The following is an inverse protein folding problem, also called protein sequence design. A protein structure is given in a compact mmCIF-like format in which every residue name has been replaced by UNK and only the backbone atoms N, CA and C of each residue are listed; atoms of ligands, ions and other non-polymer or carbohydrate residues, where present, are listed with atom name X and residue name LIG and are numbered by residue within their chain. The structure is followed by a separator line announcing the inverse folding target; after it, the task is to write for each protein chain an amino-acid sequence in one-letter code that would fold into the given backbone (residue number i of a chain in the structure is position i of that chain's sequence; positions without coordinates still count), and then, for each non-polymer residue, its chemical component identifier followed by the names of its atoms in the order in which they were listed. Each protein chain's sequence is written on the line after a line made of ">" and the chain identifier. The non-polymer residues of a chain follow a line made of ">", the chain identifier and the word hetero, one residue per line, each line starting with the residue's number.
data_IF_848051109558
#
_entry.id   IF_848051109558
#
_cell.length_a   1.000
_cell.length_b   1.000
_cell.length_c   1.000
_cell.angle_alpha   90.00
_cell.angle_beta   90.00
_cell.angle_gamma   90.00
#
_symmetry.space_group_name_H-M   'P 1'
#
loop_
_entity.id
_entity.type
_entity.pdbx_description
1 polymer ?
#
# COMPACT_ATOMS: atom_id res chain seq x y z
N UNK A 1 3.27 15.48 -33.14
CA UNK A 1 3.55 13.60 -32.30
C UNK A 1 4.33 13.61 -31.06
N UNK A 2 3.54 13.46 -30.04
CA UNK A 2 4.01 13.71 -28.56
C UNK A 2 5.56 12.40 -28.69
N UNK A 3 6.45 12.79 -28.33
CA UNK A 3 7.54 11.42 -28.51
C UNK A 3 7.69 11.31 -26.72
N UNK A 4 7.07 10.05 -26.92
CA UNK A 4 7.07 9.44 -25.49
C UNK A 4 8.19 8.98 -24.86
N UNK A 5 9.32 9.25 -26.04
CA UNK A 5 10.70 8.30 -25.62
C UNK A 5 11.45 9.72 -25.58
N UNK A 6 11.41 11.01 -25.07
CA UNK A 6 11.90 11.79 -24.99
C UNK A 6 12.34 11.92 -23.30
N UNK A 7 13.69 12.67 -23.07
CA UNK A 7 13.90 12.62 -21.79
C UNK A 7 13.43 13.15 -20.86
N UNK A 8 12.48 14.53 -21.05
CA UNK A 8 11.43 15.17 -20.23
C UNK A 8 10.06 14.28 -20.12
N UNK A 9 9.86 13.45 -21.27
CA UNK A 9 8.41 12.63 -20.91
C UNK A 9 8.65 11.32 -19.85
N UNK A 10 10.27 11.20 -20.25
CA UNK A 10 10.63 10.22 -19.16
C UNK A 10 10.88 10.42 -17.88
N UNK A 11 11.35 11.62 -17.71
CA UNK A 11 11.22 11.88 -15.84
C UNK A 11 10.07 12.42 -15.53
N UNK A 12 8.99 12.81 -16.14
CA UNK A 12 7.48 13.30 -15.90
C UNK A 12 6.51 12.05 -15.82
N UNK A 13 7.10 10.44 -16.24
CA UNK A 13 6.71 9.41 -15.78
C UNK A 13 6.95 8.79 -14.63
N UNK A 14 8.64 9.01 -14.57
CA UNK A 14 9.00 8.60 -13.67
C UNK A 14 8.77 9.39 -12.00
N UNK A 15 8.52 10.24 -12.24
CA UNK A 15 7.70 11.30 -11.11
C UNK A 15 6.23 10.84 -10.71
N UNK A 16 5.46 10.72 -11.71
CA UNK A 16 4.20 9.98 -11.50
C UNK A 16 4.26 9.10 -10.78
N UNK A 17 4.82 8.02 -10.72
CA UNK A 17 5.59 6.57 -10.71
C UNK A 17 5.66 6.77 -9.32
N UNK A 18 6.37 7.52 -9.13
CA UNK A 18 7.14 7.98 -7.27
C UNK A 18 6.01 8.79 -6.59
N UNK A 19 4.56 9.37 -7.23
CA UNK A 19 4.22 9.73 -6.76
C UNK A 19 2.91 8.84 -6.24
N UNK A 20 2.27 7.86 -7.01
CA UNK A 20 2.11 6.70 -6.89
C UNK A 20 2.24 6.14 -6.00
N UNK A 21 3.72 5.74 -5.84
CA UNK A 21 4.32 5.12 -5.15
C UNK A 21 4.05 5.54 -3.44
N UNK A 22 4.36 7.00 -3.81
CA UNK A 22 4.26 7.52 -2.05
C UNK A 22 2.87 7.38 -1.71
N UNK A 23 1.38 7.58 -2.16
CA UNK A 23 0.32 7.63 -2.04
C UNK A 23 -0.29 6.18 -1.69
N UNK A 24 0.04 4.82 -2.44
CA UNK A 24 0.20 3.50 -1.75
C UNK A 24 0.73 3.15 -0.50
N UNK A 25 2.30 3.62 -0.24
CA UNK A 25 2.31 3.50 0.98
C UNK A 25 1.47 3.87 2.01
N UNK A 26 1.65 5.91 2.02
CA UNK A 26 0.30 6.16 2.51
C UNK A 26 -1.17 5.65 3.05
N UNK A 27 -1.34 5.16 2.42
CA UNK A 27 -2.69 4.08 2.00
C UNK A 27 -2.53 2.92 3.06
N UNK A 28 -1.21 2.05 2.17
CA UNK A 28 -1.05 0.69 3.48
C UNK A 28 -0.92 0.95 4.34
N UNK A 29 -0.08 2.37 5.16
CA UNK A 29 -0.06 2.12 6.58
C UNK A 29 -1.42 2.22 7.31
N UNK A 30 -2.47 3.20 6.88
CA UNK A 30 -3.46 3.30 7.70
C UNK A 30 -4.44 2.09 7.51
N UNK A 31 -3.94 1.40 6.13
CA UNK A 31 -5.28 0.19 6.12
C UNK A 31 -4.44 -0.90 7.17
N UNK A 32 -3.19 -1.46 7.26
CA UNK A 32 -2.11 -2.08 7.73
C UNK A 32 -3.08 -2.66 9.38
N UNK A 33 -3.29 -0.89 10.32
CA UNK A 33 -3.82 -0.91 11.52
C UNK A 33 -5.18 -0.40 12.09
N UNK A 34 -5.53 -0.35 10.85
CA UNK A 34 -7.39 0.42 11.18
C UNK A 34 -7.93 -0.52 11.52
N UNK A 35 -7.88 -1.98 12.06
CA UNK A 35 -8.54 -2.50 13.18
C UNK A 35 -7.88 -3.03 14.19
N UNK A 36 -6.74 -2.94 14.11
CA UNK A 36 -5.72 -3.71 15.50
C UNK A 36 -6.84 -3.32 16.95
N UNK A 37 -6.88 -1.74 16.95
CA UNK A 37 -7.74 -1.59 18.58
C UNK A 37 -9.03 -2.51 18.40
N UNK A 38 -9.64 -2.47 17.86
CA UNK A 38 -11.06 -2.91 17.61
C UNK A 38 -10.87 -4.80 17.56
N UNK A 39 -10.30 -5.36 17.19
CA UNK A 39 -10.05 -6.19 17.27
C UNK A 39 -9.30 -7.05 18.86
N UNK A 40 -8.64 -6.09 19.23
CA UNK A 40 -8.07 -6.02 20.44
C UNK A 40 -8.56 -5.97 21.79
N UNK A 41 -9.82 -4.85 21.47
CA UNK A 41 -11.14 -4.93 22.33
C UNK A 41 -12.01 -5.96 22.23
N UNK A 42 -12.16 -6.36 20.84
CA UNK A 42 -13.51 -7.62 20.69
C UNK A 42 -12.63 -8.85 21.18
N UNK A 43 -11.46 -8.82 21.35
CA UNK A 43 -10.62 -10.24 22.03
C UNK A 43 -10.08 -10.24 23.09
N UNK A 44 -10.36 -9.05 24.17
CA UNK A 44 -9.91 -8.93 25.27
C UNK A 44 -10.28 -10.15 26.48
N UNK A 45 -9.38 -10.56 27.52
CA UNK A 45 -9.73 -11.77 28.32
C UNK A 45 -10.02 -11.31 29.73
N UNK A 46 -10.10 -11.84 30.79
CA UNK A 46 -10.80 -11.37 31.90
C UNK A 46 -11.92 -10.45 32.13
N UNK A 47 -11.55 -9.30 33.51
CA UNK A 47 -12.56 -8.52 33.48
C UNK A 47 -12.85 -7.30 32.57
N UNK A 48 -12.40 -7.22 31.39
CA UNK A 48 -12.41 -6.45 30.28
C UNK A 48 -14.02 -7.23 29.05
N UNK A 49 -13.81 -8.77 29.17
CA UNK A 49 -14.80 -8.88 28.58
C UNK A 49 -16.25 -9.50 28.44
N UNK A 50 -16.52 -8.21 28.60
CA UNK A 50 -18.05 -7.72 28.35
C UNK A 50 -19.30 -8.73 27.45
N UNK A 51 -18.68 -9.25 26.43
CA UNK A 51 -19.48 -9.01 25.40
C UNK A 51 -18.90 -10.85 24.89
N UNK A 52 -19.93 -11.80 25.19
CA UNK A 52 -18.89 -12.87 24.93
C UNK A 52 -20.89 -13.48 24.59
N UNK A 53 -20.76 -15.11 23.92
CA UNK A 53 -21.56 -15.73 23.51
C UNK A 53 -21.37 -15.94 22.03
N UNK A 54 -22.08 -16.53 21.51
CA UNK A 54 -22.11 -17.56 19.67
C UNK A 54 -22.36 -16.01 18.78
N UNK A 55 -23.29 -15.02 18.85
CA UNK A 55 -22.63 -13.67 18.22
C UNK A 55 -21.82 -12.74 18.44
N UNK A 56 -20.84 -12.90 19.66
CA UNK A 56 -20.14 -11.87 20.05
C UNK A 56 -18.70 -12.89 19.52
N UNK A 57 -18.74 -14.24 19.07
CA UNK A 57 -18.03 -14.99 18.78
C UNK A 57 -17.55 -14.95 17.55
N UNK A 58 -18.87 -15.20 16.44
CA UNK A 58 -19.30 -14.99 15.09
C UNK A 58 -18.71 -13.83 14.59
N UNK A 59 -18.89 -12.44 15.74
CA UNK A 59 -18.68 -10.77 14.98
C UNK A 59 -17.08 -10.92 15.37
N UNK A 60 -16.56 -11.30 16.47
CA UNK A 60 -14.54 -11.28 16.65
C UNK A 60 -14.22 -12.12 15.44
N UNK A 61 -14.82 -13.13 14.70
CA UNK A 61 -14.35 -14.05 13.51
C UNK A 61 -14.47 -13.41 12.42
N UNK A 62 -15.73 -12.57 12.15
CA UNK A 62 -15.64 -11.55 11.31
C UNK A 62 -14.38 -10.20 11.10
N UNK A 63 -14.54 -9.60 12.36
CA UNK A 63 -13.47 -8.69 12.40
C UNK A 63 -12.36 -8.91 12.19
N UNK A 64 -11.90 -10.79 12.95
CA UNK A 64 -10.40 -10.60 12.39
C UNK A 64 -10.36 -11.26 10.92
N UNK A 65 -10.76 -11.72 10.56
CA UNK A 65 -11.52 -11.75 8.94
C UNK A 65 -11.07 -10.55 7.81
N UNK A 66 -11.68 -9.73 8.09
CA UNK A 66 -11.61 -8.53 7.75
C UNK A 66 -9.80 -7.82 7.94
N UNK A 67 -9.52 -7.41 9.28
CA UNK A 67 -8.49 -7.40 9.76
C UNK A 67 -7.27 -7.69 8.79
N UNK A 68 -7.35 -9.07 8.32
CA UNK A 68 -6.74 -10.03 7.54
C UNK A 68 -6.40 -9.12 5.78
N UNK A 69 -7.53 -9.76 5.75
CA UNK A 69 -7.92 -8.79 4.39
C UNK A 69 -7.18 -7.56 3.79
N UNK A 70 -7.27 -6.53 4.90
CA UNK A 70 -6.71 -5.20 5.09
C UNK A 70 -5.35 -5.40 4.79
N UNK A 71 -4.55 -6.32 5.44
CA UNK A 71 -3.13 -6.27 6.23
C UNK A 71 -2.78 -6.87 5.02
N UNK A 72 -3.49 -7.79 3.71
CA UNK A 72 -2.94 -8.56 2.79
C UNK A 72 -3.07 -7.76 1.63
N UNK A 73 -4.34 -6.32 1.41
CA UNK A 73 -4.14 -5.37 0.85
C UNK A 73 -3.19 -4.01 0.82
N UNK A 74 -2.60 -3.72 1.94
CA UNK A 74 -1.69 -3.37 2.73
C UNK A 74 -0.12 -3.76 2.16
N UNK A 75 0.02 -4.72 1.94
CA UNK A 75 0.89 -5.98 1.62
C UNK A 75 1.26 -5.62 -0.27
N UNK A 76 -0.01 -5.42 -0.78
CA UNK A 76 -0.06 -5.77 -2.20
C UNK A 76 0.40 -4.04 -2.36
N UNK A 77 -0.52 -3.34 -1.89
CA UNK A 77 0.09 -2.00 -2.20
C UNK A 77 1.45 -1.33 -2.18
N UNK A 78 1.93 -2.16 -1.03
CA UNK A 78 3.93 -1.74 -0.67
C UNK A 78 4.39 -2.30 -1.66
N UNK A 79 4.11 -3.69 -1.96
CA UNK A 79 4.49 -4.68 -3.34
C UNK A 79 4.50 -3.63 -4.08
N UNK A 80 3.53 -3.42 -4.85
CA UNK A 80 3.29 -2.42 -6.27
C UNK A 80 4.06 -1.38 -5.92
N UNK A 81 4.09 -0.46 -4.99
CA UNK A 81 4.73 0.50 -4.71
C UNK A 81 6.31 0.76 -4.98
N UNK A 82 6.76 -0.33 -4.61
CA UNK A 82 8.02 -1.04 -4.61
C UNK A 82 8.28 -1.45 -6.26
N UNK A 83 7.51 -1.61 -6.99
CA UNK A 83 7.43 -2.08 -8.69
C UNK A 83 7.71 -0.75 -9.28
N UNK A 84 7.09 0.38 -8.74
CA UNK A 84 7.11 1.59 -9.58
C UNK A 84 8.21 2.44 -9.06
N UNK A 85 8.85 1.84 -8.13
CA UNK A 85 9.74 3.05 -7.94
C UNK A 85 10.50 2.53 -8.69
N UNK A 86 11.31 1.22 -8.79
CA UNK A 86 12.05 0.12 -9.35
C UNK A 86 11.74 0.83 -11.04
N UNK A 87 10.59 0.87 -11.61
CA UNK A 87 10.31 1.59 -12.85
C UNK A 87 10.62 2.90 -13.42
N UNK A 88 10.12 3.92 -12.30
CA UNK A 88 10.86 5.36 -11.94
C UNK A 88 12.22 5.51 -12.28
N UNK A 89 12.90 4.64 -11.18
CA UNK A 89 14.35 4.41 -11.95
C UNK A 89 14.93 4.05 -12.51
N UNK A 90 14.51 3.18 -13.58
CA UNK A 90 15.16 2.42 -14.82
C UNK A 90 14.57 3.69 -16.13
N UNK A 91 13.28 4.51 -15.46
CA UNK A 91 12.59 5.71 -17.07
C UNK A 91 14.02 6.83 -16.34
N UNK A 92 14.11 7.30 -15.11
CA UNK A 92 15.45 8.24 -15.57
C UNK A 92 16.90 7.94 -16.01
N UNK A 93 17.36 6.52 -15.59
CA UNK A 93 18.21 5.91 -16.02
C UNK A 93 18.14 6.45 -17.50
N UNK A 94 17.33 6.21 -17.96
CA UNK A 94 17.02 6.09 -19.82
C UNK A 94 16.99 7.29 -20.60
N UNK A 95 16.20 8.25 -19.63
CA UNK A 95 16.03 9.50 -19.65
C UNK A 95 17.64 9.83 -19.54
N UNK A 96 18.37 9.86 -18.54
CA UNK A 96 19.88 10.21 -18.29
C UNK A 96 20.84 9.75 -19.83
N UNK A 97 21.04 8.82 -19.75
CA UNK A 97 21.16 7.93 -21.31
C UNK A 97 20.85 8.89 -22.56
N UNK A 98 19.77 9.07 -22.78
CA UNK A 98 19.27 9.90 -23.79
C UNK A 98 19.61 11.30 -24.12
N UNK A 99 20.24 11.90 -22.54
CA UNK A 99 21.18 13.00 -22.95
C UNK A 99 22.39 13.05 -22.89
N UNK A 100 22.87 12.35 -22.98
CA UNK A 100 24.53 11.95 -22.75
C UNK A 100 24.88 11.50 -24.55
N UNK A 101 24.03 10.94 -25.30
CA UNK A 101 24.23 10.56 -26.36
C UNK A 101 24.26 11.85 -28.21
N UNK A 102 24.91 12.53 -27.38
CA UNK A 102 24.92 13.97 -28.52
C UNK A 102 26.38 14.50 -28.80
#
# INVERSE_FOLDING_TARGET
>A
MINHDAPGELKKRAETLRSCARRARTAARAMGTFLDREVKQATGYGDGLIWSGPYATNTIATLKQRKADLQRMAADLTADAGRWEKEAERLEERARGKRGGH
#
